data_IF_144613767222
#
_entry.id   IF_144613767222
#
_cell.length_a   1.000
_cell.length_b   1.000
_cell.length_c   1.000
_cell.angle_alpha   90.00
_cell.angle_beta   90.00
_cell.angle_gamma   90.00
#
_symmetry.space_group_name_H-M   'P 1'
#
loop_
_entity.id
_entity.type
_entity.pdbx_description
1 polymer ?
#
# COMPACT_ATOMS: atom_id res chain seq x y z
N UNK A 1 -26.30 -4.85 4.11
CA UNK A 1 -26.51 -3.82 4.86
C UNK A 1 -27.48 -2.85 4.38
N UNK A 2 -27.08 -1.91 3.25
CA UNK A 2 -27.67 -1.02 2.59
C UNK A 2 -29.06 -1.55 2.41
N UNK A 3 -29.38 -2.95 2.30
CA UNK A 3 -30.97 -3.68 1.48
C UNK A 3 -31.69 -3.86 3.42
N UNK A 4 -31.56 -3.76 4.31
CA UNK A 4 -32.31 -3.89 5.26
C UNK A 4 -31.61 -4.87 6.20
N UNK A 5 -30.52 -5.57 5.78
CA UNK A 5 -29.84 -7.22 6.38
C UNK A 5 -28.86 -6.48 7.69
N UNK A 6 -29.26 -6.72 8.76
CA UNK A 6 -28.29 -6.38 10.23
C UNK A 6 -27.27 -7.15 9.77
N UNK A 7 -26.06 -6.28 10.60
CA UNK A 7 -25.25 -6.21 10.65
C UNK A 7 -24.29 -7.77 10.86
N UNK A 8 -24.97 -8.64 11.62
CA UNK A 8 -24.27 -9.97 11.76
C UNK A 8 -24.82 -11.02 10.47
N UNK A 9 -25.81 -11.03 9.73
CA UNK A 9 -26.47 -12.02 8.75
C UNK A 9 -25.46 -11.15 7.66
N UNK A 10 -25.14 -9.70 7.20
CA UNK A 10 -24.60 -9.09 6.69
C UNK A 10 -23.07 -9.85 7.19
N UNK A 11 -22.28 -9.84 7.99
CA UNK A 11 -21.09 -10.60 8.28
C UNK A 11 -21.40 -12.47 7.67
N UNK A 12 -22.54 -13.16 8.56
CA UNK A 12 -22.47 -14.13 8.09
C UNK A 12 -22.63 -14.80 6.48
N UNK A 13 -23.40 -13.83 5.66
CA UNK A 13 -23.12 -13.62 4.18
C UNK A 13 -22.04 -13.64 3.59
N UNK A 14 -21.19 -12.61 4.01
CA UNK A 14 -19.96 -12.26 3.13
C UNK A 14 -18.88 -13.54 3.52
N UNK A 15 -18.82 -14.04 5.07
CA UNK A 15 -17.83 -15.08 5.44
C UNK A 15 -18.14 -16.26 4.42
N UNK A 16 -19.68 -16.21 3.93
CA UNK A 16 -19.86 -17.54 3.39
C UNK A 16 -19.64 -17.32 1.53
N UNK A 17 -19.83 -16.21 1.28
CA UNK A 17 -19.48 -15.84 -0.26
C UNK A 17 -17.88 -16.04 -0.46
N UNK A 18 -16.81 -15.72 1.20
CA UNK A 18 -15.49 -15.69 0.68
C UNK A 18 -15.19 -16.69 0.78
N UNK A 19 -15.40 -17.75 1.18
CA UNK A 19 -15.18 -19.29 1.32
C UNK A 19 -14.15 -19.69 0.15
N UNK A 20 -15.18 -19.63 -0.82
CA UNK A 20 -14.10 -19.88 -2.28
C UNK A 20 -13.12 -18.83 -2.86
N UNK A 21 -12.84 -17.68 -2.63
CA UNK A 21 -11.83 -17.02 -3.27
C UNK A 21 -10.75 -16.99 -1.54
N UNK A 22 -11.16 -16.17 -0.53
CA UNK A 22 -10.16 -16.45 0.57
C UNK A 22 -10.67 -17.00 1.59
N UNK A 23 -10.37 -18.75 1.65
CA UNK A 23 -10.80 -19.26 2.88
C UNK A 23 -10.34 -19.07 4.53
N UNK A 24 -9.08 -18.37 4.27
CA UNK A 24 -8.50 -17.43 5.84
C UNK A 24 -9.63 -16.78 6.55
N UNK A 25 -10.15 -16.08 5.31
CA UNK A 25 -10.96 -14.75 5.59
C UNK A 25 -12.26 -15.30 6.08
N UNK A 26 -12.25 -15.92 5.64
CA UNK A 26 -13.99 -16.72 5.46
C UNK A 26 -14.26 -17.74 7.10
N UNK A 27 -13.11 -18.21 7.53
CA UNK A 27 -12.62 -18.89 8.64
C UNK A 27 -13.17 -17.87 9.88
N UNK A 28 -12.06 -16.42 10.02
CA UNK A 28 -12.05 -15.44 10.65
C UNK A 28 -13.39 -14.60 11.01
N UNK A 29 -14.23 -14.70 9.64
CA UNK A 29 -15.68 -14.19 9.60
C UNK A 29 -16.83 -15.18 10.50
N UNK A 30 -16.23 -16.49 9.99
CA UNK A 30 -17.32 -17.30 10.54
C UNK A 30 -17.08 -17.61 12.43
N UNK A 31 -15.57 -17.69 12.53
CA UNK A 31 -15.22 -17.63 14.10
C UNK A 31 -16.24 -16.27 14.60
N UNK A 32 -16.24 -15.19 14.57
CA UNK A 32 -16.95 -14.13 14.67
C UNK A 32 -18.25 -14.53 15.04
N UNK A 33 -19.05 -15.36 14.30
CA UNK A 33 -20.17 -15.42 14.20
C UNK A 33 -20.59 -16.63 15.23
N UNK A 34 -19.41 -17.53 15.82
CA UNK A 34 -19.76 -18.70 16.35
C UNK A 34 -19.03 -18.08 17.97
N UNK A 35 -18.60 -17.30 18.18
CA UNK A 35 -18.04 -16.15 19.46
C UNK A 35 -19.42 -15.15 19.62
N UNK A 36 -20.38 -14.75 18.94
CA UNK A 36 -21.65 -14.08 19.36
C UNK A 36 -22.81 -15.21 19.59
N UNK A 37 -22.73 -16.49 19.04
CA UNK A 37 -23.62 -17.29 19.53
C UNK A 37 -23.08 -17.95 20.81
N UNK A 38 -22.08 -17.97 21.37
CA UNK A 38 -21.33 -18.38 22.40
C UNK A 38 -21.68 -16.92 23.71
N UNK A 39 -22.12 -16.49 23.43
CA UNK A 39 -23.13 -15.25 24.23
C UNK A 39 -21.80 -13.81 23.95
N UNK A 40 -20.54 -13.98 23.64
CA UNK A 40 -19.68 -12.96 23.31
C UNK A 40 -20.50 -11.76 23.03
N UNK A 41 -20.42 -10.07 24.07
CA UNK A 41 -20.58 -9.23 23.18
C UNK A 41 -19.90 -8.76 22.06
N UNK A 42 -20.63 -7.98 20.89
CA UNK A 42 -20.44 -7.79 19.78
C UNK A 42 -18.91 -7.02 19.67
N UNK A 43 -18.94 -6.33 20.28
CA UNK A 43 -17.50 -4.96 20.36
C UNK A 43 -16.56 -6.20 20.85
N UNK A 44 -16.47 -7.29 21.53
CA UNK A 44 -15.78 -7.80 21.94
C UNK A 44 -15.12 -8.94 20.58
N UNK A 45 -16.39 -9.92 20.11
CA UNK A 45 -16.15 -10.77 18.88
C UNK A 45 -15.53 -10.00 17.51
N UNK A 46 -15.71 -8.64 17.80
CA UNK A 46 -15.02 -7.96 16.83
C UNK A 46 -13.57 -7.40 17.16
N UNK A 47 -13.43 -6.91 18.03
CA UNK A 47 -11.63 -6.88 18.43
C UNK A 47 -11.08 -8.39 18.28
N UNK A 48 -11.61 -9.22 18.92
CA UNK A 48 -10.51 -10.89 18.55
C UNK A 48 -10.51 -10.98 17.57
N UNK A 49 -11.63 -10.47 16.42
CA UNK A 49 -10.93 -10.08 14.96
C UNK A 49 -9.65 -9.43 14.32
N UNK A 50 -9.75 -8.41 14.94
CA UNK A 50 -8.80 -7.26 15.05
C UNK A 50 -7.31 -8.20 15.27
N UNK A 51 -7.30 -8.73 16.68
CA UNK A 51 -6.12 -9.16 17.17
C UNK A 51 -5.91 -10.42 16.85
N UNK A 52 -6.37 -11.00 16.03
CA UNK A 52 -6.30 -12.23 15.50
C UNK A 52 -5.49 -12.50 14.16
N UNK A 53 -5.84 -11.84 13.54
CA UNK A 53 -5.67 -11.42 12.14
C UNK A 53 -4.53 -9.90 11.94
N UNK A 54 -4.63 -9.17 12.89
CA UNK A 54 -3.28 -8.12 12.82
C UNK A 54 -3.18 -7.23 11.31
N UNK A 55 -4.44 -7.21 10.54
CA UNK A 55 -4.55 -6.69 9.59
C UNK A 55 -4.82 -4.96 10.10
N UNK A 56 -4.26 -4.07 9.77
CA UNK A 56 -4.64 -2.69 10.09
C UNK A 56 -5.68 -1.96 9.33
N UNK A 57 -6.03 -2.58 8.20
CA UNK A 57 -7.69 -2.74 7.32
C UNK A 57 -8.53 -3.05 8.22
N UNK A 58 -8.65 -4.10 8.63
CA UNK A 58 -9.54 -4.67 9.41
C UNK A 58 -9.56 -4.43 10.74
N UNK A 59 -8.26 -4.13 11.66
CA UNK A 59 -8.65 -3.29 12.85
C UNK A 59 -9.39 -1.75 12.93
N UNK A 60 -9.51 -1.13 11.44
CA UNK A 60 -9.72 0.07 11.27
C UNK A 60 -11.21 -0.34 10.94
N UNK A 61 -11.90 -1.11 10.20
CA UNK A 61 -13.24 -1.92 10.15
C UNK A 61 -13.68 -1.97 11.42
N UNK A 62 -13.28 -2.44 12.10
CA UNK A 62 -13.77 -2.86 13.04
C UNK A 62 -13.90 -2.26 13.97
N UNK A 63 -12.99 -0.73 14.40
CA UNK A 63 -12.93 0.09 14.82
C UNK A 63 -14.13 0.89 14.68
N UNK A 64 -14.61 1.26 13.68
CA UNK A 64 -15.50 2.15 12.54
C UNK A 64 -16.91 1.17 12.99
N UNK A 65 -16.94 -0.04 12.90
CA UNK A 65 -18.46 -1.02 13.54
C UNK A 65 -18.61 -0.90 14.81
N UNK A 66 -18.06 -0.99 15.65
CA UNK A 66 -18.15 -0.81 17.26
C UNK A 66 -18.48 0.22 17.41
N UNK A 67 -17.75 2.43 16.77
CA UNK A 67 -18.36 3.11 17.11
C UNK A 67 -19.74 3.52 16.41
N UNK A 68 -20.00 3.11 15.27
CA UNK A 68 -20.98 3.09 14.53
C UNK A 68 -22.68 2.39 15.42
N UNK A 69 -22.18 0.98 16.17
CA UNK A 69 -22.86 -0.10 16.75
C UNK A 69 -23.41 1.19 18.27
N UNK A 70 -22.11 1.66 18.92
CA UNK A 70 -22.35 2.11 20.19
C UNK A 70 -22.80 3.56 19.91
N UNK A 71 -22.67 4.52 19.00
CA UNK A 71 -23.21 5.77 18.81
C UNK A 71 -24.47 5.96 17.87
N UNK A 72 -24.94 4.39 17.53
CA UNK A 72 -26.36 4.42 16.71
C UNK A 72 -26.20 5.45 15.34
N UNK A 73 -24.86 5.76 15.13
CA UNK A 73 -24.45 6.08 13.31
C UNK A 73 -25.34 4.54 12.70
N UNK A 74 -25.45 5.34 11.18
CA UNK A 74 -25.68 4.67 10.07
C UNK A 74 -24.97 3.72 9.76
N UNK A 75 -24.34 2.46 10.02
CA UNK A 75 -23.33 1.28 9.66
C UNK A 75 -23.39 1.54 8.36
N UNK A 76 -24.61 1.17 8.10
CA UNK A 76 -24.58 1.28 6.25
C UNK A 76 -23.62 2.09 5.65
N UNK A 77 -24.01 3.48 5.83
CA UNK A 77 -23.21 5.27 5.56
C UNK A 77 -21.98 4.96 5.95
N UNK A 78 -21.27 4.12 7.06
CA UNK A 78 -20.14 4.04 7.49
C UNK A 78 -19.32 3.02 6.47
N UNK A 79 -19.85 1.85 6.18
CA UNK A 79 -19.36 1.05 5.35
C UNK A 79 -19.01 1.67 4.08
N UNK A 80 -19.76 1.96 3.20
CA UNK A 80 -20.00 2.75 2.15
C UNK A 80 -18.66 3.76 2.26
N UNK A 81 -18.58 4.42 3.18
CA UNK A 81 -17.66 5.59 2.59
C UNK A 81 -16.11 4.89 3.26
N UNK A 82 -16.23 3.47 4.33
CA UNK A 82 -15.15 3.42 4.26
C UNK A 82 -14.63 2.15 2.94
N UNK A 83 -15.99 1.99 2.54
CA UNK A 83 -15.05 0.90 1.04
C UNK A 83 -14.74 1.96 0.17
N UNK A 84 -15.01 3.10 0.15
CA UNK A 84 -14.50 3.83 -1.04
C UNK A 84 -12.40 4.68 -0.27
N UNK A 85 -12.72 5.05 0.73
CA UNK A 85 -11.30 5.04 1.19
C UNK A 85 -10.49 3.39 0.93
N UNK A 86 -10.97 2.26 0.80
CA UNK A 86 -9.80 1.32 0.98
C UNK A 86 -10.01 1.54 -1.03
N UNK A 87 -10.87 1.75 -1.52
CA UNK A 87 -10.85 1.89 -3.37
C UNK A 87 -9.52 2.65 -3.73
N UNK A 88 -9.89 3.95 -2.74
CA UNK A 88 -8.58 5.08 -3.35
C UNK A 88 -7.58 4.97 -2.80
N UNK A 89 -7.29 3.82 -1.38
CA UNK A 89 -5.80 3.72 -1.27
C UNK A 89 -5.37 2.70 -1.95
N UNK A 90 -5.97 1.35 -2.62
CA UNK A 90 -5.42 1.03 -3.76
C UNK A 90 -4.78 1.57 -4.70
N UNK A 91 -5.66 2.71 -5.35
CA UNK A 91 -5.09 3.52 -6.40
C UNK A 91 -3.84 4.56 -6.07
N UNK A 92 -3.79 4.84 -4.54
CA UNK A 92 -2.68 5.60 -4.39
C UNK A 92 -1.15 4.48 -4.47
N UNK A 93 -1.59 3.38 -3.90
CA UNK A 93 -0.47 2.51 -3.82
C UNK A 93 0.03 1.91 -5.22
N UNK A 94 -1.14 1.85 -5.95
CA UNK A 94 -0.44 2.24 -7.42
C UNK A 94 0.34 3.55 -7.93
N UNK A 95 -0.25 4.58 -8.02
CA UNK A 95 0.09 5.90 -8.37
C UNK A 95 1.87 5.78 -7.42
N UNK A 96 1.29 5.96 -6.28
CA UNK A 96 2.96 5.51 -5.88
C UNK A 96 4.13 4.67 -6.50
N UNK A 97 3.76 3.61 -6.65
CA UNK A 97 4.69 2.61 -7.30
C UNK A 97 5.03 2.94 -9.06
N UNK A 98 4.25 3.38 -9.48
CA UNK A 98 4.33 4.53 -10.54
C UNK A 98 5.49 5.26 -10.42
N UNK A 99 5.05 6.60 -9.47
CA UNK A 99 5.83 7.47 -9.27
C UNK A 99 7.17 7.00 -9.27
N UNK A 100 7.73 6.35 -8.20
CA UNK A 100 8.88 5.32 -8.05
C UNK A 100 9.62 4.89 -9.52
N UNK A 101 8.42 4.44 -10.28
CA UNK A 101 9.25 4.18 -11.50
C UNK A 101 10.04 5.47 -12.45
N UNK A 102 9.33 6.57 -11.96
CA UNK A 102 10.26 7.90 -12.91
C UNK A 102 11.57 8.21 -11.65
N UNK A 103 11.79 7.97 -10.46
CA UNK A 103 12.62 8.38 -9.87
C UNK A 103 14.02 6.82 -9.96
N UNK A 104 13.75 5.98 -10.14
CA UNK A 104 14.52 4.46 -11.17
C UNK A 104 15.07 5.33 -12.28
N UNK A 105 14.63 5.41 -12.92
CA UNK A 105 14.93 5.69 -14.33
C UNK A 105 16.19 7.24 -14.58
N UNK A 106 16.38 8.07 -13.37
CA UNK A 106 17.36 9.36 -13.53
C UNK A 106 18.81 8.43 -13.23
N UNK A 107 18.83 7.11 -12.44
CA UNK A 107 19.73 6.66 -12.28
C UNK A 107 20.40 5.95 -13.21
N UNK A 108 20.07 5.50 -14.52
CA UNK A 108 20.73 5.13 -15.79
C UNK A 108 20.89 6.62 -16.51
N UNK A 109 20.41 7.96 -16.52
CA UNK A 109 20.37 8.65 -17.09
C UNK A 109 21.52 9.21 -16.74
N UNK A 110 21.75 9.73 -15.47
CA UNK A 110 22.86 9.95 -15.06
C UNK A 110 23.88 9.54 -15.13
N UNK A 111 24.47 8.24 -15.07
CA UNK A 111 25.31 7.00 -15.20
C UNK A 111 25.81 6.97 -16.96
N UNK A 112 24.73 7.51 -17.61
CA UNK A 112 24.99 7.06 -19.30
C UNK A 112 25.26 8.98 -20.01
N UNK A 113 24.25 10.25 -19.56
CA UNK A 113 25.05 11.32 -19.80
C UNK A 113 26.00 11.85 -19.18
N UNK A 114 26.20 11.32 -17.78
CA UNK A 114 27.40 12.69 -17.20
C UNK A 114 28.56 12.01 -17.64
N UNK A 115 28.75 10.61 -18.30
CA UNK A 115 30.33 10.30 -18.85
C UNK A 115 30.31 10.93 -20.37
N UNK A 116 29.59 11.08 -20.82
CA UNK A 116 29.44 11.53 -22.01
C UNK A 116 29.68 13.16 -22.08
N UNK A 117 29.41 13.43 -21.31
CA UNK A 117 29.32 15.43 -20.76
C UNK A 117 31.17 15.19 -20.50
N UNK A 118 31.20 14.46 -19.43
CA UNK A 118 33.26 14.53 -19.24
C UNK A 118 33.74 14.44 -20.50
N UNK A 119 33.54 13.46 -21.54
CA UNK A 119 34.27 12.94 -22.61
C UNK A 119 34.13 13.72 -23.41
N UNK A 120 32.93 14.76 -23.53
CA UNK A 120 33.17 15.51 -24.75
C UNK A 120 34.08 16.82 -24.22
N UNK A 121 33.54 17.38 -23.17
CA UNK A 121 33.75 18.58 -22.69
C UNK A 121 36.06 18.55 -22.08
N UNK A 122 36.34 17.09 -21.89
CA UNK A 122 37.70 17.20 -21.12
C UNK A 122 38.10 16.26 -22.08
N UNK A 123 37.83 15.27 -23.05
CA UNK A 123 38.57 14.73 -23.89
C UNK A 123 39.31 16.13 -24.79
N UNK A 124 38.82 16.73 -25.78
CA UNK A 124 40.15 17.71 -26.51
C UNK A 124 40.66 18.66 -25.52
N UNK A 125 40.40 18.78 -24.22
CA UNK A 125 41.56 19.33 -23.25
C UNK A 125 42.91 18.59 -23.04
N UNK A 126 42.12 17.23 -22.47
CA UNK A 126 43.08 16.22 -22.57
C UNK A 126 44.31 15.78 -23.69
N UNK A 127 43.82 15.94 -24.45
CA UNK A 127 44.11 15.61 -25.63
C UNK A 127 45.41 16.59 -26.30
N UNK A 128 45.10 18.16 -26.18
CA UNK A 128 45.58 19.39 -26.52
C UNK A 128 46.79 19.00 -25.44
N UNK A 129 46.68 18.82 -23.91
CA UNK A 129 47.46 18.64 -22.88
C UNK A 129 48.72 17.85 -23.12
N UNK A 130 48.54 16.48 -23.80
CA UNK A 130 49.18 15.36 -23.92
C UNK A 130 49.88 15.71 -25.12
N UNK A 131 49.01 16.29 -26.36
CA UNK A 131 50.32 16.50 -27.25
C UNK A 131 51.16 17.72 -27.42
N UNK A 132 50.78 18.63 -26.83
CA UNK A 132 51.42 19.88 -27.11
C UNK A 132 52.40 20.45 -25.98
N UNK A 133 51.63 20.01 -24.37
CA UNK A 133 52.35 20.62 -23.19
C UNK A 133 52.99 19.64 -22.90
N UNK A 134 53.14 18.02 -22.90
CA UNK A 134 53.81 17.58 -22.73
C UNK A 134 55.06 17.23 -23.07
N UNK A 135 54.71 17.23 -24.43
CA UNK A 135 56.32 17.46 -24.94
C UNK A 135 57.34 18.70 -24.75
N UNK A 136 56.51 19.51 -24.35
CA UNK A 136 57.23 20.98 -24.39
C UNK A 136 57.97 21.01 -22.67
N UNK A 137 57.56 20.69 -21.59
CA UNK A 137 57.76 20.25 -20.28
C UNK A 137 59.15 18.96 -20.46
N UNK A 138 58.83 18.32 -21.50
CA UNK A 138 59.92 17.05 -21.43
C UNK A 138 61.00 17.71 -21.90
N UNK A 139 61.01 18.92 -22.89
CA UNK A 139 62.06 19.50 -23.76
C UNK A 139 62.89 20.73 -22.97
N UNK A 140 62.23 20.73 -21.45
CA UNK A 140 62.69 22.04 -20.58
C UNK A 140 63.10 21.35 -19.53
N UNK A 141 63.41 20.16 -19.90
CA UNK A 141 64.77 19.18 -18.63
C UNK A 141 65.88 19.10 -19.57
#
# INVERSE_FOLDING_TARGET
VEAGLGLDQALSRVGAELAFAYPELSDELRLINLELRAGKPRAEALRNLADRTGVDDLSSLVTMLIQTDKFGTSVAQSLRVYSETLRTKRRQRAEEAAAKTGVKMVFPLVFCIFPAIWVVTIGPAAIKFVTVLFPMIENTK
#
